data_IF_846295550573
#
_entry.id   IF_846295550573
#
_cell.length_a   1.000
_cell.length_b   1.000
_cell.length_c   1.000
_cell.angle_alpha   90.00
_cell.angle_beta   90.00
_cell.angle_gamma   90.00
#
_symmetry.space_group_name_H-M   'P 1'
#
loop_
_entity.id
_entity.type
_entity.pdbx_description
1 polymer ?
#
# COMPACT_ATOMS: atom_id res chain seq x y z
N UNK A 1 -24.60 -18.74 0.21
CA UNK A 1 -25.80 -18.11 0.07
C UNK A 1 -25.97 -17.30 -0.81
N UNK A 2 -27.50 -17.15 -1.17
CA UNK A 2 -27.63 -16.16 -2.77
C UNK A 2 -28.31 -15.00 -1.56
N UNK A 3 -27.66 -13.71 -2.10
CA UNK A 3 -28.01 -11.93 -1.18
C UNK A 3 -29.28 -11.62 -2.08
N UNK A 4 -29.10 -12.16 -3.27
CA UNK A 4 -29.84 -11.60 -4.45
C UNK A 4 -31.20 -11.79 -3.77
N UNK A 5 -32.39 -12.66 -3.30
CA UNK A 5 -33.34 -12.98 -3.28
C UNK A 5 -33.67 -12.46 -1.69
N UNK A 6 -32.59 -11.26 -0.91
CA UNK A 6 -32.64 -10.56 0.28
C UNK A 6 -32.83 -9.13 0.10
N UNK A 7 -33.87 -8.45 0.57
CA UNK A 7 -34.19 -7.26 0.43
C UNK A 7 -34.69 -6.54 1.56
N UNK A 8 -33.92 -5.00 1.92
CA UNK A 8 -34.15 -4.09 3.08
C UNK A 8 -33.02 -4.49 4.19
N UNK A 9 -33.63 -4.37 5.82
CA UNK A 9 -33.26 -4.92 6.78
C UNK A 9 -32.58 -6.44 6.99
N UNK A 10 -31.70 -7.24 7.30
CA UNK A 10 -31.72 -8.94 7.59
C UNK A 10 -31.36 -9.07 8.89
N UNK A 11 -32.10 -9.70 9.63
CA UNK A 11 -31.56 -10.20 10.73
C UNK A 11 -31.35 -12.03 10.72
N UNK A 12 -29.65 -11.44 11.20
CA UNK A 12 -29.23 -13.23 11.19
C UNK A 12 -29.29 -13.47 12.75
N UNK A 13 -30.09 -14.95 13.27
CA UNK A 13 -30.18 -14.83 14.53
C UNK A 13 -30.37 -16.12 15.24
N UNK A 14 -29.25 -16.61 15.31
CA UNK A 14 -28.39 -18.08 15.62
C UNK A 14 -27.87 -18.19 17.25
N UNK A 15 -27.88 -19.40 17.46
CA UNK A 15 -26.75 -19.45 19.08
C UNK A 15 -25.42 -18.83 19.26
N UNK A 16 -24.93 -18.40 19.76
CA UNK A 16 -23.62 -18.62 19.74
C UNK A 16 -22.68 -19.71 19.72
N UNK A 17 -21.45 -19.23 18.91
CA UNK A 17 -20.59 -20.42 17.65
C UNK A 17 -21.23 -21.07 16.52
N UNK A 18 -22.76 -20.64 15.94
CA UNK A 18 -22.90 -21.02 14.92
C UNK A 18 -22.31 -20.51 13.91
N UNK A 19 -21.49 -19.56 13.78
CA UNK A 19 -21.12 -19.41 12.84
C UNK A 19 -21.61 -17.81 11.87
N UNK A 20 -21.87 -17.16 12.70
CA UNK A 20 -22.96 -15.95 11.97
C UNK A 20 -22.18 -15.15 11.97
N UNK A 21 -20.56 -14.68 12.02
CA UNK A 21 -19.45 -13.83 11.67
C UNK A 21 -18.76 -14.84 10.72
N UNK A 22 -18.96 -16.03 10.78
CA UNK A 22 -18.19 -16.57 9.49
C UNK A 22 -18.70 -16.18 7.95
N UNK A 23 -20.21 -15.82 8.21
CA UNK A 23 -20.74 -15.23 6.95
C UNK A 23 -19.90 -13.99 6.34
N UNK A 24 -19.50 -13.28 7.33
CA UNK A 24 -18.59 -12.03 6.78
C UNK A 24 -17.40 -12.55 6.73
N UNK A 25 -17.03 -13.08 7.52
CA UNK A 25 -14.93 -13.69 7.30
C UNK A 25 -15.08 -14.22 6.01
N UNK A 26 -16.20 -15.08 5.24
CA UNK A 26 -16.08 -15.54 4.00
C UNK A 26 -16.33 -14.87 2.97
N UNK A 27 -16.95 -13.80 2.84
CA UNK A 27 -16.55 -12.32 2.06
C UNK A 27 -15.40 -11.83 1.85
N UNK A 28 -14.92 -11.25 3.47
CA UNK A 28 -14.03 -10.48 3.14
C UNK A 28 -12.37 -11.19 2.81
N UNK A 29 -12.56 -12.97 3.36
CA UNK A 29 -11.04 -13.46 3.23
C UNK A 29 -11.68 -13.82 1.38
N UNK A 30 -12.85 -14.12 0.53
CA UNK A 30 -13.08 -14.46 -0.59
C UNK A 30 -12.09 -13.16 -1.79
N UNK A 31 -12.52 -12.15 -1.03
CA UNK A 31 -12.41 -10.87 -2.14
C UNK A 31 -10.69 -10.22 -1.72
N UNK A 32 -10.60 -10.46 -0.45
CA UNK A 32 -9.13 -9.90 0.49
C UNK A 32 -8.14 -11.10 0.86
N UNK A 33 -7.97 -12.57 0.46
CA UNK A 33 -7.04 -13.32 1.06
C UNK A 33 -6.98 -13.03 2.61
N UNK A 34 -7.92 -11.91 3.12
CA UNK A 34 -7.88 -11.60 4.89
C UNK A 34 -9.20 -11.76 5.44
N UNK A 35 -9.18 -12.11 6.76
CA UNK A 35 -10.33 -11.63 7.76
C UNK A 35 -10.45 -11.11 8.66
N UNK A 36 -11.41 -10.99 9.60
CA UNK A 36 -11.63 -10.32 10.55
C UNK A 36 -10.44 -10.82 11.91
N UNK A 37 -10.23 -12.27 11.91
CA UNK A 37 -9.58 -12.55 12.94
C UNK A 37 -8.14 -12.96 12.40
N UNK A 38 -7.86 -13.51 11.13
CA UNK A 38 -6.76 -14.22 10.57
C UNK A 38 -6.14 -13.79 9.40
N UNK A 39 -4.54 -13.24 8.47
CA UNK A 39 -4.31 -13.28 7.79
C UNK A 39 -3.58 -14.46 6.79
N UNK A 40 -3.97 -15.58 7.29
CA UNK A 40 -3.48 -17.04 7.06
C UNK A 40 -4.38 -18.14 6.90
N UNK A 41 -4.07 -18.31 5.45
CA UNK A 41 -5.11 -19.59 5.07
C UNK A 41 -5.58 -21.10 5.85
N UNK A 42 -4.22 -21.67 6.25
CA UNK A 42 -4.29 -21.94 7.38
C UNK A 42 -5.11 -21.92 8.37
N UNK A 43 -5.45 -20.74 8.77
CA UNK A 43 -6.23 -20.58 9.88
C UNK A 43 -8.04 -20.33 9.42
N UNK A 44 -8.26 -20.30 8.65
CA UNK A 44 -9.61 -20.17 8.13
C UNK A 44 -10.17 -21.64 7.50
N UNK A 45 -9.13 -22.38 7.14
CA UNK A 45 -9.08 -23.65 6.65
C UNK A 45 -9.93 -24.91 7.92
N UNK A 46 -11.28 -25.62 7.68
CA UNK A 46 -11.35 -26.04 8.85
C UNK A 46 -10.42 -27.28 8.89
N UNK A 47 -10.10 -27.28 10.42
CA UNK A 47 -9.03 -28.28 10.93
C UNK A 47 -9.12 -29.81 10.43
N UNK A 48 -10.76 -30.52 10.04
CA UNK A 48 -10.78 -31.50 9.84
C UNK A 48 -10.96 -31.96 8.24
N UNK A 49 -10.62 -30.84 7.35
CA UNK A 49 -10.31 -30.94 6.14
C UNK A 49 -8.89 -30.00 5.80
N UNK A 50 -8.72 -31.10 4.28
CA UNK A 50 -7.50 -30.70 3.72
C UNK A 50 -7.13 -30.05 2.35
N UNK A 51 -8.61 -29.39 2.16
CA UNK A 51 -8.91 -28.45 1.13
C UNK A 51 -9.98 -27.82 1.82
N UNK A 52 -9.63 -26.30 1.29
CA UNK A 52 -11.35 -25.51 0.84
C UNK A 52 -11.09 -24.67 -0.22
N UNK A 53 -12.54 -24.44 -0.61
CA UNK A 53 -13.32 -23.70 -1.75
C UNK A 53 -13.64 -22.67 -1.50
N UNK A 54 -13.75 -21.23 -1.58
CA UNK A 54 -14.57 -20.12 -1.32
C UNK A 54 -14.53 -19.19 -2.73
N UNK A 55 -16.04 -19.35 -3.06
CA UNK A 55 -16.46 -18.46 -4.54
C UNK A 55 -16.98 -17.47 -4.31
N UNK A 56 -17.59 -16.01 -4.72
CA UNK A 56 -17.89 -15.18 -4.74
C UNK A 56 -18.14 -14.64 -5.98
N UNK A 57 -19.90 -14.27 -6.52
CA UNK A 57 -20.22 -13.60 -7.51
C UNK A 57 -20.42 -12.17 -7.04
N UNK A 58 -20.17 -11.39 -7.42
CA UNK A 58 -20.24 -9.53 -7.63
C UNK A 58 -21.00 -8.95 -8.64
N UNK A 59 -22.09 -8.24 -8.44
CA UNK A 59 -22.49 -7.25 -9.84
C UNK A 59 -21.94 -5.93 -9.43
N UNK A 60 -20.83 -5.62 -10.44
CA UNK A 60 -20.80 -4.15 -10.12
C UNK A 60 -21.39 -3.38 -11.22
N UNK A 61 -21.67 -2.50 -11.21
CA UNK A 61 -21.52 -1.73 -12.66
C UNK A 61 -22.70 -2.49 -13.71
N UNK A 62 -23.37 -3.38 -12.87
CA UNK A 62 -24.41 -4.24 -14.02
C UNK A 62 -23.47 -5.63 -14.88
N UNK A 63 -22.53 -5.63 -14.23
CA UNK A 63 -20.96 -6.35 -14.57
C UNK A 63 -21.24 -7.72 -13.78
N UNK A 64 -20.90 -8.94 -13.99
CA UNK A 64 -21.04 -10.15 -13.06
C UNK A 64 -19.54 -10.59 -12.95
N UNK A 65 -18.65 -10.03 -11.91
CA UNK A 65 -17.54 -10.48 -11.04
C UNK A 65 -17.59 -11.84 -10.62
N UNK A 66 -16.45 -12.59 -10.60
CA UNK A 66 -16.45 -14.25 -9.72
C UNK A 66 -15.37 -13.65 -9.66
N UNK A 67 -14.62 -14.13 -8.17
CA UNK A 67 -13.71 -14.68 -7.53
C UNK A 67 -13.56 -15.70 -6.90
N UNK A 68 -12.78 -17.06 -7.17
CA UNK A 68 -12.60 -18.15 -6.91
C UNK A 68 -10.72 -18.30 -5.70
N UNK A 69 -11.24 -18.81 -4.81
CA UNK A 69 -9.90 -19.16 -3.88
C UNK A 69 -9.84 -20.92 -3.66
N UNK A 70 -9.21 -21.50 -4.34
CA UNK A 70 -8.68 -22.83 -3.98
C UNK A 70 -7.16 -22.75 -3.16
N UNK A 71 -7.71 -23.34 -1.62
CA UNK A 71 -6.67 -24.03 -0.77
C UNK A 71 -6.32 -25.37 -1.05
N UNK A 72 -5.17 -25.81 -0.46
CA UNK A 72 -4.63 -27.11 0.02
C UNK A 72 -4.02 -27.29 1.56
N UNK A 73 -4.05 -27.75 2.02
CA UNK A 73 -2.93 -27.86 3.02
C UNK A 73 -1.84 -29.02 2.69
N UNK A 74 -0.49 -28.10 2.64
CA UNK A 74 0.66 -29.35 2.52
C UNK A 74 1.50 -29.29 3.50
N UNK A 75 2.15 -30.53 3.35
CA UNK A 75 3.08 -30.01 5.04
C UNK A 75 4.34 -30.43 4.14
N UNK A 76 5.92 -29.62 4.32
CA UNK A 76 7.09 -29.34 3.83
C UNK A 76 7.90 -30.16 4.70
N UNK A 77 8.32 -31.59 4.41
CA UNK A 77 9.64 -31.72 5.79
C UNK A 77 11.22 -31.29 4.78
N UNK A 78 11.66 -30.76 5.98
CA UNK A 78 13.26 -30.11 5.73
C UNK A 78 14.02 -31.47 6.55
N UNK A 79 15.37 -31.26 5.68
CA UNK A 79 16.17 -32.25 5.51
C UNK A 79 16.97 -32.37 7.37
N UNK A 80 16.68 -31.06 7.56
CA UNK A 80 16.88 -30.83 9.39
C UNK A 80 15.73 -31.56 9.86
N UNK A 81 14.67 -32.34 10.02
CA UNK A 81 13.64 -33.29 10.06
C UNK A 81 12.61 -32.33 10.59
N UNK A 82 12.30 -30.81 10.50
CA UNK A 82 11.44 -29.99 10.71
C UNK A 82 10.68 -30.16 9.86
N UNK A 83 9.01 -29.75 10.30
CA UNK A 83 8.25 -29.62 9.48
C UNK A 83 7.55 -28.35 9.23
N UNK A 84 7.10 -28.16 7.63
CA UNK A 84 6.53 -26.05 8.00
C UNK A 84 5.26 -27.06 7.12
N UNK A 85 4.37 -26.66 7.69
CA UNK A 85 2.63 -26.45 7.32
C UNK A 85 2.80 -25.14 6.67
N UNK A 86 1.86 -25.66 5.45
CA UNK A 86 1.86 -24.49 4.67
C UNK A 86 0.12 -24.93 3.68
N UNK A 87 -0.59 -23.61 3.27
CA UNK A 87 -1.89 -23.81 2.73
C UNK A 87 -1.87 -22.48 1.69
N UNK A 88 -0.89 -23.09 0.49
CA UNK A 88 -1.26 -22.44 -1.14
C UNK A 88 -2.54 -21.95 -1.25
N UNK A 89 -3.08 -20.84 -1.89
CA UNK A 89 -4.40 -20.53 -2.31
C UNK A 89 -3.60 -19.83 -4.02
N UNK A 90 -4.74 -20.97 -4.78
CA UNK A 90 -4.56 -20.20 -5.90
C UNK A 90 -5.65 -19.41 -6.08
N UNK A 91 -5.82 -18.01 -6.69
CA UNK A 91 -6.82 -17.51 -6.72
C UNK A 91 -6.86 -17.40 -8.00
N UNK A 92 -8.56 -16.98 -9.00
CA UNK A 92 -8.94 -17.26 -9.91
C UNK A 92 -10.01 -15.48 -9.71
N UNK A 93 -9.80 -14.63 -11.23
CA UNK A 93 -10.71 -13.63 -10.79
C UNK A 93 -11.10 -13.43 -12.45
N UNK A 94 -12.27 -13.23 -12.60
CA UNK A 94 -13.02 -13.60 -14.20
C UNK A 94 -14.42 -12.37 -14.34
N UNK A 95 -14.61 -12.15 -15.31
CA UNK A 95 -16.01 -11.43 -14.98
C UNK A 95 -16.58 -12.00 -16.15
N UNK A 96 -18.06 -12.02 -16.54
CA UNK A 96 -19.12 -12.54 -17.35
C UNK A 96 -18.97 -11.28 -18.12
N UNK A 97 -18.60 -11.49 -19.72
CA UNK A 97 -19.27 -10.43 -20.51
C UNK A 97 -21.01 -10.16 -21.18
N UNK A 98 -21.17 -9.44 -21.63
CA UNK A 98 -22.39 -9.17 -22.18
C UNK A 98 -22.75 -10.06 -23.18
N UNK A 99 -22.11 -11.35 -23.87
CA UNK A 99 -22.10 -12.29 -24.65
C UNK A 99 -22.36 -13.59 -23.86
N UNK A 100 -21.74 -13.50 -22.42
CA UNK A 100 -21.91 -14.79 -21.46
C UNK A 100 -20.53 -15.91 -21.76
N UNK A 101 -19.91 -15.00 -22.33
CA UNK A 101 -18.63 -15.10 -22.12
C UNK A 101 -17.50 -15.26 -20.93
N UNK A 102 -16.64 -15.75 -20.43
CA UNK A 102 -15.50 -15.64 -19.50
C UNK A 102 -14.41 -14.81 -19.66
N UNK A 103 -14.22 -13.73 -19.21
CA UNK A 103 -13.20 -13.09 -19.52
C UNK A 103 -11.94 -13.23 -17.96
N UNK A 104 -11.48 -13.76 -18.53
CA UNK A 104 -9.78 -13.58 -17.25
C UNK A 104 -9.48 -12.24 -17.28
N UNK A 105 -9.63 -12.11 -15.92
CA UNK A 105 -9.15 -10.79 -15.37
C UNK A 105 -8.26 -10.87 -14.62
N UNK A 106 -7.12 -12.48 -13.99
CA UNK A 106 -5.79 -12.73 -13.11
C UNK A 106 -4.68 -12.30 -13.54
N UNK A 107 -4.36 -11.93 -13.12
CA UNK A 107 -2.49 -11.42 -12.98
C UNK A 107 -1.77 -12.22 -13.50
N UNK A 108 -0.58 -11.59 -13.97
CA UNK A 108 -0.01 -12.68 -14.37
C UNK A 108 0.67 -14.20 -13.62
N UNK A 109 0.64 -13.77 -12.06
CA UNK A 109 0.82 -14.38 -11.04
C UNK A 109 -0.36 -15.30 -10.63
N UNK A 110 -0.54 -16.34 -11.48
CA UNK A 110 -1.92 -17.47 -10.57
C UNK A 110 -1.26 -17.33 -9.24
N UNK A 111 -0.37 -17.50 -8.46
CA UNK A 111 -0.13 -17.49 -7.04
C UNK A 111 0.04 -15.89 -6.06
N UNK A 112 -0.60 -16.06 -4.72
CA UNK A 112 -0.25 -15.24 -3.96
C UNK A 112 1.23 -14.38 -3.87
N UNK A 113 1.56 -13.30 -4.95
CA UNK A 113 2.92 -13.09 -4.69
C UNK A 113 3.03 -11.71 -3.76
N UNK A 114 3.66 -11.77 -3.30
CA UNK A 114 4.24 -10.60 -2.19
C UNK A 114 4.65 -9.64 -2.78
N UNK A 115 4.93 -9.62 -3.91
CA UNK A 115 5.82 -8.24 -5.04
C UNK A 115 4.85 -7.94 -5.80
N UNK A 116 3.74 -7.34 -5.58
CA UNK A 116 2.48 -7.24 -6.21
C UNK A 116 2.51 -7.94 -7.46
N UNK A 117 1.77 -6.86 -8.71
CA UNK A 117 1.14 -8.19 -9.96
C UNK A 117 0.51 -8.74 -10.08
N UNK A 118 0.01 -9.94 -8.65
CA UNK A 118 -0.93 -10.77 -8.71
C UNK A 118 -2.28 -10.38 -8.79
N UNK A 119 -3.09 -11.67 -8.91
CA UNK A 119 -4.73 -11.57 -9.21
C UNK A 119 -5.72 -10.76 -8.03
N UNK A 120 -4.47 -10.68 -6.69
CA UNK A 120 -5.12 -9.96 -5.61
C UNK A 120 -5.01 -8.46 -5.65
N UNK A 121 -3.91 -7.80 -6.81
CA UNK A 121 -3.70 -6.34 -7.24
C UNK A 121 -4.72 -6.25 -7.97
N UNK A 122 -5.35 -7.03 -9.10
CA UNK A 122 -6.13 -6.67 -10.14
C UNK A 122 -7.97 -6.75 -9.18
N UNK A 123 -7.70 -7.57 -8.15
CA UNK A 123 -8.99 -7.29 -7.13
C UNK A 123 -9.14 -5.92 -7.14
N UNK A 124 -8.14 -5.77 -6.05
CA UNK A 124 -8.05 -4.17 -5.58
C UNK A 124 -8.50 -3.33 -6.65
N UNK A 125 -8.03 -3.05 -7.48
CA UNK A 125 -8.01 -2.21 -8.25
C UNK A 125 -9.10 -1.93 -8.97
N UNK A 126 -10.15 -3.38 -8.76
CA UNK A 126 -11.95 -3.11 -8.93
C UNK A 126 -12.68 -2.83 -7.74
N UNK A 127 -12.15 -3.38 -6.21
CA UNK A 127 -13.39 -3.33 -5.17
C UNK A 127 -12.81 -2.33 -4.31
N UNK A 128 -11.12 -1.70 -4.40
CA UNK A 128 -10.59 -1.50 -3.63
C UNK A 128 -10.13 -2.12 -2.18
N UNK A 129 -9.13 -1.47 -1.32
CA UNK A 129 -8.61 -1.74 -0.50
C UNK A 129 -9.94 -3.10 1.08
N UNK A 130 -9.03 -3.68 1.80
CA UNK A 130 -9.59 -4.32 2.62
C UNK A 130 -10.09 -3.32 3.96
N UNK A 131 -8.69 -2.14 3.88
CA UNK A 131 -9.40 -0.98 4.83
C UNK A 131 -10.76 -0.21 4.40
N UNK A 132 -10.69 0.08 3.34
CA UNK A 132 -11.57 1.04 2.62
C UNK A 132 -13.27 -0.08 2.98
N UNK A 133 -12.89 -1.39 2.15
CA UNK A 133 -14.04 -2.20 2.63
C UNK A 133 -15.04 -2.28 4.14
N UNK A 134 -13.98 -2.25 5.30
CA UNK A 134 -14.29 -2.56 6.42
C UNK A 134 -14.71 -0.84 6.77
N UNK A 135 -14.41 -0.09 6.07
CA UNK A 135 -14.88 1.70 7.11
C UNK A 135 -16.39 1.68 5.69
N UNK A 136 -16.53 1.28 4.96
CA UNK A 136 -17.56 1.11 4.30
C UNK A 136 -18.85 0.43 4.21
N UNK A 137 -18.29 -0.88 4.11
CA UNK A 137 -18.95 -1.99 3.80
C UNK A 137 -19.59 -3.09 4.58
N UNK A 138 -18.09 -3.02 6.05
CA UNK A 138 -18.39 -4.12 7.20
C UNK A 138 -18.16 -3.93 7.96
N UNK A 139 -18.98 -3.58 9.25
CA UNK A 139 -19.10 -3.32 10.43
C UNK A 139 -18.79 -4.14 11.23
N UNK A 140 -17.65 -4.32 12.23
CA UNK A 140 -17.19 -5.66 12.46
C UNK A 140 -17.63 -4.79 14.26
N UNK A 141 -17.85 -6.02 14.91
CA UNK A 141 -18.15 -6.00 16.29
C UNK A 141 -16.74 -5.13 17.34
N UNK A 142 -15.89 -5.45 17.19
CA UNK A 142 -14.64 -5.06 17.72
C UNK A 142 -14.11 -3.84 17.33
N UNK A 143 -14.17 -3.33 15.64
CA UNK A 143 -13.91 -2.11 15.20
C UNK A 143 -14.74 -1.34 14.27
N UNK A 144 -15.75 -1.31 14.98
CA UNK A 144 -16.81 -0.64 14.39
C UNK A 144 -16.78 0.93 14.61
N UNK A 145 -15.64 1.55 15.56
CA UNK A 145 -15.11 2.88 15.69
C UNK A 145 -14.03 3.13 14.94
N UNK A 146 -13.23 2.24 14.11
CA UNK A 146 -12.50 2.24 13.63
C UNK A 146 -11.80 3.48 12.72
N UNK A 147 -12.17 4.38 12.44
CA UNK A 147 -12.02 5.56 11.82
C UNK A 147 -12.15 6.64 13.19
N UNK A 148 -12.66 6.78 14.47
CA UNK A 148 -12.78 7.83 15.05
C UNK A 148 -11.13 7.31 16.54
N UNK A 149 -10.97 6.39 15.99
CA UNK A 149 -10.16 5.85 17.27
C UNK A 149 -8.41 5.87 16.79
N UNK A 150 -8.47 6.22 15.06
CA UNK A 150 -7.20 6.32 14.29
C UNK A 150 -6.65 7.39 14.84
N UNK A 151 -5.49 7.95 14.61
CA UNK A 151 -4.67 9.16 14.45
C UNK A 151 -5.42 10.31 13.33
N UNK A 152 -4.94 11.40 13.51
CA UNK A 152 -5.42 12.74 12.70
C UNK A 152 -4.61 12.41 11.32
N UNK A 153 -3.41 11.87 11.53
CA UNK A 153 -2.89 11.65 10.04
C UNK A 153 -3.61 10.74 9.12
N UNK A 154 -3.95 9.35 10.02
CA UNK A 154 -4.54 8.31 9.13
C UNK A 154 -5.89 8.13 9.06
N UNK A 155 -6.58 9.19 9.84
CA UNK A 155 -8.27 9.98 9.50
C UNK A 155 -7.86 10.58 8.37
N UNK A 156 -6.64 11.24 8.11
CA UNK A 156 -6.48 12.36 6.95
C UNK A 156 -6.33 11.73 5.74
N UNK A 157 -5.76 10.38 5.51
CA UNK A 157 -5.26 9.11 4.18
C UNK A 157 -7.13 8.49 4.45
N UNK A 158 -6.87 8.15 5.07
CA UNK A 158 -8.71 7.74 4.53
C UNK A 158 -9.27 8.52 4.22
N UNK A 159 -9.63 9.70 4.69
CA UNK A 159 -10.25 10.55 3.50
C UNK A 159 -9.85 10.78 2.63
N UNK A 160 -8.83 11.14 2.10
CA UNK A 160 -8.08 11.49 1.00
C UNK A 160 -8.31 9.98 0.07
N UNK A 161 -8.15 8.84 0.56
CA UNK A 161 -8.46 8.09 -0.47
C UNK A 161 -9.81 7.81 -1.27
N UNK A 162 -10.78 8.05 0.10
CA UNK A 162 -12.54 7.83 -0.38
C UNK A 162 -12.80 8.99 -1.29
N UNK A 163 -12.24 10.38 -0.77
CA UNK A 163 -12.23 11.58 -1.79
C UNK A 163 -11.31 11.50 -3.12
N UNK A 164 -10.60 10.33 -3.66
CA UNK A 164 -9.65 10.06 -4.29
C UNK A 164 -9.05 11.31 -4.88
N UNK A 165 -8.56 11.77 -3.71
CA UNK A 165 -7.40 12.71 -3.84
C UNK A 165 -6.00 12.61 -3.50
N UNK A 166 -6.03 11.18 -3.49
CA UNK A 166 -4.14 10.69 -3.35
C UNK A 166 -3.41 10.99 -4.64
N UNK A 167 -3.75 11.47 -5.53
CA UNK A 167 -3.16 12.10 -6.70
C UNK A 167 -2.58 13.53 -6.41
N UNK A 168 -3.12 14.03 -5.89
CA UNK A 168 -2.19 15.51 -5.29
C UNK A 168 -1.37 15.23 -4.49
N UNK A 169 -1.42 14.45 -3.79
CA UNK A 169 -0.08 13.76 -2.47
C UNK A 169 1.49 13.30 -3.68
N UNK A 170 0.64 12.24 -4.19
CA UNK A 170 1.71 11.93 -5.21
C UNK A 170 2.19 12.67 -6.52
N UNK A 171 1.51 13.68 -6.95
CA UNK A 171 1.72 15.26 -7.47
C UNK A 171 2.73 15.86 -6.74
N UNK A 172 2.90 16.24 -5.70
CA UNK A 172 3.24 16.96 -4.64
C UNK A 172 4.72 16.02 -4.13
N UNK A 173 4.64 14.72 -3.83
CA UNK A 173 5.97 13.81 -3.84
C UNK A 173 6.69 14.36 -4.84
N UNK A 174 6.47 13.94 -6.20
CA UNK A 174 7.50 14.19 -7.21
C UNK A 174 7.76 15.38 -7.16
N UNK A 175 7.00 16.38 -7.38
CA UNK A 175 7.63 17.93 -7.26
C UNK A 175 8.21 17.96 -5.89
N UNK A 176 8.34 17.85 -4.91
CA UNK A 176 9.24 18.16 -4.13
C UNK A 176 10.92 17.00 -4.55
N UNK A 177 10.47 16.02 -4.81
CA UNK A 177 11.83 15.47 -5.75
C UNK A 177 12.27 15.83 -6.26
N UNK A 178 11.85 16.43 -7.52
CA UNK A 178 12.12 17.48 -9.01
C UNK A 178 12.81 18.57 -8.18
N UNK A 179 12.02 19.07 -7.57
CA UNK A 179 12.81 20.70 -6.91
C UNK A 179 14.09 20.32 -5.84
N UNK A 180 14.20 18.90 -5.34
CA UNK A 180 15.59 19.13 -4.08
C UNK A 180 16.61 19.46 -4.69
N UNK A 181 17.15 19.26 -5.76
CA UNK A 181 18.64 20.15 -6.25
C UNK A 181 18.53 21.36 -5.94
N UNK A 182 17.72 22.02 -6.65
CA UNK A 182 17.77 23.85 -6.59
C UNK A 182 17.53 24.10 -5.20
N UNK A 183 16.49 23.35 -4.04
CA UNK A 183 16.64 23.78 -2.96
C UNK A 183 17.65 23.88 -2.41
N UNK A 184 18.45 22.56 -2.90
CA UNK A 184 20.67 22.55 -2.06
C UNK A 184 21.35 23.13 -2.00
N UNK A 185 20.92 23.67 -3.55
CA UNK A 185 22.14 24.56 -4.45
C UNK A 185 21.06 25.59 -3.53
N UNK A 186 20.04 26.01 -3.58
CA UNK A 186 19.56 28.05 -3.17
C UNK A 186 20.04 27.87 -1.53
N UNK A 187 19.99 26.79 -0.50
CA UNK A 187 20.56 26.55 0.46
C UNK A 187 22.36 26.98 0.67
N UNK A 188 22.46 26.41 -0.16
CA UNK A 188 24.20 26.74 -0.99
C UNK A 188 24.71 28.56 -0.33
N UNK A 189 23.63 29.04 -1.90
CA UNK A 189 24.32 30.21 -2.43
C UNK A 189 24.04 31.24 -1.18
N UNK A 190 22.30 30.92 -0.35
CA UNK A 190 22.24 31.93 0.94
C UNK A 190 23.10 31.92 2.35
N UNK A 191 23.47 30.90 1.98
CA UNK A 191 24.97 30.29 3.35
C UNK A 191 26.55 31.25 2.91
N UNK A 192 26.21 31.32 1.73
CA UNK A 192 27.72 31.77 1.63
C UNK A 192 27.65 33.93 1.08
N UNK A 193 28.05 34.37 2.01
CA UNK A 193 28.42 35.69 2.55
C UNK A 193 28.79 36.22 1.07
N UNK A 194 28.44 36.12 0.37
CA UNK A 194 29.61 36.67 -0.71
C UNK A 194 30.14 37.65 -0.81
N UNK A 195 29.31 39.26 0.03
CA UNK A 195 29.89 40.21 0.31
C UNK A 195 31.15 40.20 1.58
N UNK A 196 31.01 39.04 2.31
CA UNK A 196 32.20 38.86 3.50
C UNK A 196 33.43 38.57 3.08
N UNK A 197 33.43 37.68 1.90
CA UNK A 197 34.40 36.77 1.12
C UNK A 197 35.01 37.78 -0.14
N UNK A 198 34.17 38.68 -0.80
CA UNK A 198 34.61 39.78 -1.07
C UNK A 198 35.76 40.81 -0.17
N UNK A 199 35.22 40.92 0.88
CA UNK A 199 35.84 42.04 1.57
C UNK A 199 37.25 41.05 2.32
N UNK A 200 37.01 40.18 2.52
CA UNK A 200 38.28 39.57 2.65
C UNK A 200 39.27 39.20 1.63
N UNK A 201 39.02 38.83 0.43
CA UNK A 201 39.89 39.59 -1.00
C UNK A 201 40.17 40.44 -1.09
N UNK A 202 39.62 41.34 -1.37
CA UNK A 202 39.58 42.70 -1.42
C UNK A 202 41.13 42.87 0.02
N UNK A 203 40.89 42.81 0.69
CA UNK A 203 41.79 43.03 2.10
C UNK A 203 43.23 41.70 1.80
N UNK A 204 43.09 40.87 1.64
CA UNK A 204 43.98 40.61 0.69
C UNK A 204 44.95 41.29 -0.02
N UNK A 205 44.53 41.68 -1.11
CA UNK A 205 44.78 41.73 -2.49
C UNK A 205 45.47 43.51 -2.10
N UNK A 206 44.72 44.37 -1.06
CA UNK A 206 45.40 45.92 -0.53
C UNK A 206 46.92 45.13 0.52
N UNK A 207 47.10 43.99 1.30
CA UNK A 207 47.81 43.53 2.09
C UNK A 207 49.30 43.09 0.85
N UNK A 208 48.89 42.38 -0.67
CA UNK A 208 49.97 41.84 -0.86
C UNK A 208 50.54 43.38 -1.83
N UNK A 209 49.50 44.28 -1.89
CA UNK A 209 50.34 45.13 -2.92
C UNK A 209 51.11 46.10 -1.80
N UNK A 210 50.74 46.01 -1.04
CA UNK A 210 51.69 46.70 0.36
C UNK A 210 53.22 45.87 0.61
N UNK A 211 53.12 44.89 0.80
CA UNK A 211 54.60 43.82 0.70
C UNK A 211 55.33 43.75 -0.39
N UNK A 212 54.40 43.92 -1.88
CA UNK A 212 55.45 43.84 -3.30
C UNK A 212 55.90 45.32 -2.75
N UNK A 213 55.27 46.60 -2.86
CA UNK A 213 56.29 48.21 -2.49
C UNK A 213 57.14 48.12 -1.43
N UNK A 214 56.89 46.96 -0.26
CA UNK A 214 58.00 46.69 0.44
C UNK A 214 59.23 46.22 0.07
N UNK A 215 58.88 45.54 -0.65
CA UNK A 215 60.17 44.66 -1.40
C UNK A 215 60.88 45.19 -2.31
N UNK A 216 60.13 45.74 -3.06
CA UNK A 216 60.68 46.63 -4.38
C UNK A 216 61.73 47.60 -3.47
N UNK A 217 61.32 48.75 -2.67
CA UNK A 217 61.92 49.41 -1.71
C UNK A 217 63.34 49.29 -1.36
N UNK A 218 63.04 47.92 -0.87
CA UNK A 218 64.58 46.86 -0.14
C UNK A 218 65.08 46.54 -0.99
N UNK A 219 64.89 46.12 -2.38
CA UNK A 219 65.74 45.95 -3.75
C UNK A 219 66.38 47.20 -4.83
N UNK A 220 65.73 48.71 -3.97
CA UNK A 220 66.11 49.89 -4.63
C UNK A 220 67.61 50.40 -3.64
N UNK A 221 67.43 49.42 -2.78
CA UNK A 221 68.45 50.11 -2.00
C UNK A 221 69.42 49.04 -1.61
N UNK A 222 69.43 47.99 -2.03
CA UNK A 222 70.44 46.76 -2.28
C UNK A 222 71.32 47.04 -3.51
N UNK A 223 71.31 47.44 -4.62
CA UNK A 223 71.29 48.24 -6.10
C UNK A 223 72.33 49.65 -5.80
#
# INVERSE_FOLDING_TARGET
IDFTKLNGIIGVVAPNHSGKSAIMDAIAYTIYDVCSRTTRAIDVMNKKKQTFRAKLNLEINGMDYWIERDAQYKVRNHKDGTKTHMCPVKVRFYMIDDGGEEVDLSGAARFNSQYGGGTNEEIKKVLGTFDDFILTSLSLQTNGMNFLDKKQSERKKILSTFMDIEVFEQLETIAKSDSNEERIMLRQFQKKDSYKELGTINQRIVDYSEQEKELLGTDKELN
#
